data_IF_341931139964
#
_entry.id   IF_341931139964
#
_cell.length_a   1.000
_cell.length_b   1.000
_cell.length_c   1.000
_cell.angle_alpha   90.00
_cell.angle_beta   90.00
_cell.angle_gamma   90.00
#
_symmetry.space_group_name_H-M   'P 1'
#
loop_
_entity.id
_entity.type
_entity.pdbx_description
1 polymer ?
#
# COMPACT_ATOMS: atom_id res chain seq x y z
N UNK A 1 -22.57 19.08 -21.69
CA UNK A 1 -21.78 20.43 -21.36
C UNK A 1 -21.31 20.10 -19.70
N UNK A 2 -22.71 20.13 -18.95
CA UNK A 2 -22.00 20.59 -17.73
C UNK A 2 -22.05 19.35 -16.62
N UNK A 3 -22.37 18.05 -17.20
CA UNK A 3 -22.20 16.72 -16.94
C UNK A 3 -20.92 16.07 -17.47
N UNK A 4 -20.29 16.46 -18.46
CA UNK A 4 -18.95 16.40 -19.05
C UNK A 4 -17.65 16.78 -18.17
N UNK A 5 -18.06 18.08 -17.67
CA UNK A 5 -16.85 18.84 -16.95
C UNK A 5 -16.94 18.04 -15.33
N UNK A 6 -18.36 17.61 -14.82
CA UNK A 6 -18.09 17.48 -13.91
C UNK A 6 -17.59 15.84 -13.83
N UNK A 7 -17.41 15.33 -14.99
CA UNK A 7 -17.34 13.96 -15.50
C UNK A 7 -15.68 13.70 -15.20
N UNK A 8 -15.35 14.78 -16.12
CA UNK A 8 -13.72 15.00 -16.26
C UNK A 8 -13.11 15.62 -15.32
N UNK A 9 -13.47 16.54 -14.48
CA UNK A 9 -13.05 16.85 -13.24
C UNK A 9 -12.94 15.85 -11.71
N UNK A 10 -13.94 14.91 -12.27
CA UNK A 10 -13.78 13.77 -10.76
C UNK A 10 -13.26 12.91 -11.14
N UNK A 11 -12.71 12.26 -12.82
CA UNK A 11 -11.29 11.78 -13.01
C UNK A 11 -9.98 11.90 -12.99
N UNK A 12 -9.82 13.37 -13.09
CA UNK A 12 -8.81 14.15 -12.67
C UNK A 12 -8.54 14.07 -11.37
N UNK A 13 -9.64 14.32 -10.21
CA UNK A 13 -9.49 14.38 -8.85
C UNK A 13 -9.05 12.84 -8.65
N UNK A 14 -9.52 11.73 -8.72
CA UNK A 14 -9.27 10.17 -8.36
C UNK A 14 -7.95 10.21 -8.98
N UNK A 15 -7.53 10.55 -10.30
CA UNK A 15 -5.87 9.89 -10.97
C UNK A 15 -5.11 10.93 -9.91
N UNK A 16 -5.06 12.07 -9.06
CA UNK A 16 -4.69 12.87 -8.60
C UNK A 16 -4.64 12.21 -7.35
N UNK A 17 -5.67 11.74 -6.65
CA UNK A 17 -5.52 10.96 -5.68
C UNK A 17 -4.90 10.04 -5.86
N UNK A 18 -4.52 8.91 -6.18
CA UNK A 18 -3.86 7.63 -6.61
C UNK A 18 -2.21 8.31 -6.66
N UNK A 19 -2.18 9.34 -7.50
CA UNK A 19 -0.28 9.48 -7.34
C UNK A 19 -0.33 10.50 -5.60
N UNK A 20 -1.13 10.94 -4.94
CA UNK A 20 -1.14 11.27 -3.83
C UNK A 20 -0.79 9.84 -3.17
N UNK A 21 -2.14 9.36 -2.97
CA UNK A 21 -1.64 7.94 -2.12
C UNK A 21 -0.54 7.02 -2.25
N UNK A 22 0.07 6.97 -3.73
CA UNK A 22 1.35 6.24 -4.03
C UNK A 22 2.35 7.01 -3.12
N UNK A 23 2.64 8.63 -3.25
CA UNK A 23 3.73 9.34 -2.80
C UNK A 23 3.68 9.42 -1.35
N UNK A 24 2.26 9.66 -0.68
CA UNK A 24 2.38 9.43 0.80
C UNK A 24 2.73 8.23 1.33
N UNK A 25 2.18 6.74 0.90
CA UNK A 25 3.05 5.65 1.21
C UNK A 25 4.40 5.88 0.90
N UNK A 26 4.92 6.06 -0.40
CA UNK A 26 6.48 5.92 -0.68
C UNK A 26 6.85 6.73 0.58
N UNK A 27 6.02 8.08 0.81
CA UNK A 27 7.35 9.24 1.84
C UNK A 27 7.26 8.06 3.10
N UNK A 28 5.95 7.65 3.64
CA UNK A 28 5.86 7.42 4.98
C UNK A 28 6.82 5.92 5.11
N UNK A 29 6.73 5.08 4.13
CA UNK A 29 8.41 3.63 4.44
C UNK A 29 9.43 4.26 4.38
N UNK A 30 9.88 5.20 3.53
CA UNK A 30 11.09 6.10 3.65
C UNK A 30 11.34 6.27 5.25
N UNK A 31 10.54 7.60 5.33
CA UNK A 31 10.62 8.01 6.56
C UNK A 31 11.18 6.94 7.83
N UNK A 32 9.88 5.92 7.34
CA UNK A 32 10.52 4.86 8.92
C UNK A 32 11.67 3.76 8.89
N UNK A 33 11.95 4.26 7.43
CA UNK A 33 13.55 2.96 7.10
C UNK A 33 14.56 4.15 7.80
N UNK A 34 14.42 5.73 7.13
CA UNK A 34 15.62 6.59 7.97
C UNK A 34 15.41 6.67 9.11
N UNK A 35 14.21 6.82 10.05
CA UNK A 35 14.19 6.31 11.59
C UNK A 35 13.89 4.86 12.61
N UNK A 36 13.95 3.61 11.27
CA UNK A 36 14.47 2.49 11.94
C UNK A 36 15.41 1.77 12.99
N UNK A 37 16.30 2.51 12.48
CA UNK A 37 17.54 2.03 13.65
C UNK A 37 17.29 2.65 14.96
N UNK A 38 16.64 3.78 15.38
CA UNK A 38 16.28 4.08 16.47
C UNK A 38 14.80 3.48 16.80
N UNK A 39 14.16 2.78 16.14
CA UNK A 39 12.37 2.07 16.14
C UNK A 39 12.63 1.29 17.02
N UNK A 40 14.16 0.25 16.82
CA UNK A 40 13.69 -0.73 17.71
C UNK A 40 13.75 -0.23 19.20
N UNK A 41 14.94 0.58 19.71
CA UNK A 41 15.83 1.38 20.95
C UNK A 41 14.68 2.35 21.14
N UNK A 42 13.78 3.12 20.62
CA UNK A 42 12.62 3.24 21.45
C UNK A 42 11.17 2.82 21.49
N UNK A 43 10.85 1.43 20.86
CA UNK A 43 10.08 0.35 21.59
C UNK A 43 10.31 0.04 22.13
N UNK A 44 11.79 -0.58 23.04
CA UNK A 44 12.31 -0.91 23.92
C UNK A 44 12.13 0.17 24.96
N UNK A 45 12.39 1.21 25.04
CA UNK A 45 12.11 2.76 25.90
C UNK A 45 10.75 2.70 25.95
N UNK A 46 10.31 2.83 25.39
CA UNK A 46 8.90 3.57 25.23
C UNK A 46 7.97 2.42 26.09
N UNK A 47 8.52 0.91 26.16
CA UNK A 47 8.13 0.11 26.97
C UNK A 47 8.36 -0.30 28.27
N UNK A 48 10.03 -0.32 28.43
CA UNK A 48 10.52 0.50 29.86
C UNK A 48 10.10 1.83 30.61
N UNK A 49 10.12 2.83 30.00
CA UNK A 49 9.17 4.19 30.27
C UNK A 49 8.12 4.44 30.82
N UNK A 50 7.17 3.61 30.31
CA UNK A 50 6.17 3.37 30.34
C UNK A 50 5.53 2.55 31.23
N UNK A 51 6.34 1.22 31.48
CA UNK A 51 6.22 0.68 32.50
C UNK A 51 6.84 1.34 33.91
N UNK A 52 7.59 2.41 33.61
CA UNK A 52 8.11 2.68 35.03
C UNK A 52 7.69 3.94 35.39
N UNK A 53 7.01 5.08 34.62
CA UNK A 53 6.30 6.27 35.13
C UNK A 53 4.75 6.28 35.09
N UNK A 54 3.94 4.86 34.32
CA UNK A 54 2.20 4.79 34.80
C UNK A 54 1.93 3.34 34.76
N UNK A 55 2.86 2.47 34.76
CA UNK A 55 2.73 1.27 35.31
C UNK A 55 2.04 0.67 33.82
N UNK A 56 1.17 -0.50 33.60
CA UNK A 56 0.67 -0.93 32.99
C UNK A 56 -0.24 -0.61 32.31
N UNK A 57 -0.78 0.37 33.25
CA UNK A 57 -1.95 1.17 32.27
C UNK A 57 -1.79 1.89 31.34
N UNK A 58 -0.46 3.28 31.40
CA UNK A 58 -0.22 4.08 30.26
C UNK A 58 0.27 3.22 28.94
N UNK A 59 0.84 2.04 29.27
CA UNK A 59 1.04 1.25 28.27
C UNK A 59 -0.52 0.39 27.48
N UNK A 60 -0.98 0.00 28.16
CA UNK A 60 -2.81 -0.35 27.68
C UNK A 60 -3.17 0.89 27.29
N UNK A 61 -3.12 1.81 27.17
CA UNK A 61 -3.66 2.93 26.92
C UNK A 61 -3.06 3.38 25.54
N UNK A 62 -1.91 3.36 25.07
CA UNK A 62 -1.04 3.78 24.00
C UNK A 62 -1.31 2.82 23.00
N UNK A 63 -1.08 1.24 23.38
CA UNK A 63 -2.00 0.29 22.63
C UNK A 63 -3.16 0.54 22.33
N UNK A 64 -4.46 0.61 22.86
CA UNK A 64 -5.36 0.65 22.69
C UNK A 64 -5.25 2.00 21.25
N UNK A 65 -5.32 3.16 21.85
CA UNK A 65 -4.89 3.73 21.09
C UNK A 65 -4.75 3.94 18.97
N UNK A 66 -3.48 3.68 19.49
CA UNK A 66 -2.59 2.84 18.16
C UNK A 66 -3.49 1.65 17.47
N UNK A 67 -4.15 0.94 18.15
CA UNK A 67 -5.31 -0.34 17.34
C UNK A 67 -6.79 0.30 17.21
N UNK A 68 -6.75 1.64 17.77
CA UNK A 68 -7.79 2.54 17.20
C UNK A 68 -7.74 3.10 15.86
N UNK A 69 -6.74 3.18 16.04
CA UNK A 69 -6.65 4.56 14.77
C UNK A 69 -6.51 3.75 13.53
N UNK A 70 -5.68 2.16 13.21
CA UNK A 70 -5.18 1.51 12.18
C UNK A 70 -6.88 0.84 12.17
N UNK A 71 -7.36 1.08 13.60
CA UNK A 71 -8.82 0.40 12.85
C UNK A 71 -9.63 1.14 12.33
N UNK A 72 -9.76 2.50 12.49
CA UNK A 72 -10.31 3.65 11.91
C UNK A 72 -9.99 4.05 10.74
N UNK A 73 -8.83 4.13 9.93
CA UNK A 73 -8.65 4.27 9.09
C UNK A 73 -9.01 2.61 7.86
N UNK A 74 -9.11 1.36 8.16
CA UNK A 74 -9.64 0.16 7.85
C UNK A 74 -10.80 0.23 7.76
N UNK A 75 -12.41 1.01 8.54
CA UNK A 75 -13.17 1.23 8.76
C UNK A 75 -13.46 1.76 7.14
N UNK A 76 -12.91 3.15 7.46
CA UNK A 76 -13.04 4.58 6.24
C UNK A 76 -12.64 4.43 5.24
N UNK A 77 -11.76 2.86 4.82
CA UNK A 77 -11.69 2.31 3.39
C UNK A 77 -12.54 1.56 3.06
N UNK A 78 -13.03 0.52 4.13
CA UNK A 78 -13.72 -0.34 3.71
C UNK A 78 -15.68 0.38 3.98
N UNK A 79 -15.24 1.45 4.11
CA UNK A 79 -16.94 2.17 3.95
C UNK A 79 -16.84 3.26 2.50
N UNK A 80 -15.66 3.31 2.32
CA UNK A 80 -15.28 3.93 0.64
C UNK A 80 -15.94 2.91 0.25
N UNK A 81 -15.05 2.06 -0.27
CA UNK A 81 -15.67 0.38 -1.31
C UNK A 81 -16.84 0.15 -1.36
N UNK A 82 -17.54 -0.07 -0.19
CA UNK A 82 -18.91 -0.43 0.04
C UNK A 82 -19.65 0.95 -0.70
N UNK A 83 -19.41 2.53 -1.43
CA UNK A 83 -20.43 2.77 -1.68
C UNK A 83 -20.03 2.51 -3.60
N UNK A 84 -19.43 1.41 -4.01
CA UNK A 84 -19.10 1.51 -5.32
C UNK A 84 -19.16 0.30 -5.85
N UNK A 85 -19.33 -0.81 -4.80
CA UNK A 85 -19.25 -2.31 -4.73
C UNK A 85 -20.33 -3.29 -4.96
N UNK A 86 -20.71 -4.24 -5.29
CA UNK A 86 -20.92 -4.98 -4.67
C UNK A 86 -21.20 -5.90 -3.71
N UNK A 87 -22.34 -5.66 -2.48
CA UNK A 87 -22.36 -6.00 -1.17
C UNK A 87 -21.61 -6.92 -0.47
N UNK A 88 -22.47 -8.09 -1.00
CA UNK A 88 -22.44 -9.45 -1.07
C UNK A 88 -20.82 -9.80 -1.11
N UNK A 89 -20.19 -9.50 -2.26
CA UNK A 89 -18.90 -9.93 -2.43
C UNK A 89 -17.77 -8.99 -1.74
N UNK A 90 -18.28 -7.81 -1.28
CA UNK A 90 -17.61 -6.84 -0.51
C UNK A 90 -17.91 -7.59 1.13
N UNK A 91 -18.68 -8.04 1.32
CA UNK A 91 -18.28 -8.56 2.61
C UNK A 91 -18.24 -9.76 2.36
N UNK A 92 -18.29 -11.02 1.74
CA UNK A 92 -17.31 -12.10 1.71
C UNK A 92 -15.63 -11.87 2.12
N UNK A 93 -15.57 -10.20 0.59
CA UNK A 93 -13.95 -10.59 0.72
C UNK A 93 -13.70 -9.59 1.94
N UNK A 94 -14.20 -8.94 2.56
CA UNK A 94 -13.93 -8.52 4.02
C UNK A 94 -13.96 -9.20 5.03
N UNK A 95 -14.72 -10.31 4.91
CA UNK A 95 -14.64 -11.30 5.87
C UNK A 95 -13.70 -12.57 6.00
N UNK A 96 -13.04 -12.52 4.53
CA UNK A 96 -12.09 -13.41 4.34
C UNK A 96 -11.00 -12.90 4.78
N UNK A 97 -10.49 -11.84 4.07
CA UNK A 97 -9.54 -10.79 4.62
C UNK A 97 -9.35 -10.74 6.24
N UNK A 98 -10.43 -10.36 6.71
CA UNK A 98 -9.96 -10.15 7.93
C UNK A 98 -9.80 -11.56 8.70
N UNK A 99 -10.01 -12.62 8.33
CA UNK A 99 -9.72 -14.27 8.86
C UNK A 99 -8.10 -14.34 8.89
N UNK A 100 -8.12 -13.91 7.34
CA UNK A 100 -6.64 -13.72 6.84
C UNK A 100 -5.65 -13.04 7.95
N UNK A 101 -5.90 -11.85 7.50
CA UNK A 101 -5.08 -11.01 9.15
C UNK A 101 -5.32 -11.43 10.05
N UNK A 102 -6.48 -12.15 10.70
CA UNK A 102 -6.17 -12.78 12.25
C UNK A 102 -5.36 -13.33 12.29
N UNK A 103 -5.64 -14.72 11.45
CA UNK A 103 -4.13 -15.78 11.27
C UNK A 103 -3.11 -15.40 11.18
N UNK A 104 -3.03 -14.32 10.20
CA UNK A 104 -1.59 -13.53 10.01
C UNK A 104 -0.83 -13.17 11.10
N UNK A 105 -1.87 -12.35 12.01
CA UNK A 105 -1.82 -11.56 13.68
C UNK A 105 -0.99 -12.77 14.59
N UNK A 106 -1.66 -13.67 14.45
CA UNK A 106 -1.59 -14.86 15.65
C UNK A 106 -0.40 -15.87 15.59
N UNK A 107 -0.01 -16.16 14.02
CA UNK A 107 0.69 -16.87 13.51
C UNK A 107 1.91 -15.97 13.99
N UNK A 108 2.21 -14.30 13.87
CA UNK A 108 3.15 -13.44 14.06
C UNK A 108 3.14 -13.62 15.31
N UNK A 109 2.11 -13.25 15.89
CA UNK A 109 2.48 -13.12 17.54
C UNK A 109 2.94 -14.43 18.22
N UNK A 110 2.55 -15.56 18.01
CA UNK A 110 3.40 -16.65 18.33
C UNK A 110 4.79 -16.82 18.31
N UNK A 111 4.89 -16.45 17.06
CA UNK A 111 6.30 -15.96 16.49
C UNK A 111 7.30 -14.90 16.70
N UNK A 112 6.80 -13.64 17.73
CA UNK A 112 7.68 -12.64 17.87
C UNK A 112 8.23 -12.46 18.73
N UNK A 113 9.15 -13.59 19.78
CA UNK A 113 9.52 -13.97 20.19
C UNK A 113 11.16 -14.68 20.36
N UNK A 114 10.51 -15.35 18.43
CA UNK A 114 11.79 -15.85 17.50
C UNK A 114 12.17 -14.59 16.58
N UNK A 115 11.14 -14.39 16.48
CA UNK A 115 10.94 -13.26 14.61
C UNK A 115 12.13 -12.26 15.36
N UNK A 116 12.70 -11.27 13.98
CA UNK A 116 13.65 -10.69 13.87
C UNK A 116 12.61 -9.57 13.61
N UNK A 117 12.48 -8.68 14.57
CA UNK A 117 11.36 -7.39 14.45
C UNK A 117 12.06 -6.35 13.02
N UNK A 118 13.38 -6.38 13.06
CA UNK A 118 13.56 -5.60 11.78
C UNK A 118 13.24 -6.52 10.79
N UNK A 119 13.44 -7.94 10.15
CA UNK A 119 12.43 -8.25 9.01
C UNK A 119 11.70 -8.03 9.05
N UNK A 120 10.47 -8.21 10.13
CA UNK A 120 8.81 -8.07 9.61
C UNK A 120 8.72 -6.58 8.92
N UNK A 121 9.68 -5.38 10.03
CA UNK A 121 9.31 -4.08 9.26
C UNK A 121 10.11 -3.81 7.86
N UNK A 122 10.99 -4.82 7.80
CA UNK A 122 11.24 -4.78 6.42
C UNK A 122 10.17 -5.35 5.28
N UNK A 123 9.93 -6.44 5.74
CA UNK A 123 9.05 -6.79 4.56
C UNK A 123 7.92 -6.16 4.40
N UNK A 124 7.19 -5.32 5.70
CA UNK A 124 5.81 -4.81 5.23
C UNK A 124 6.34 -3.53 4.82
N UNK A 125 7.73 -3.00 4.72
CA UNK A 125 8.15 -1.67 3.99
C UNK A 125 8.00 -2.46 2.38
N UNK A 126 8.47 -3.28 2.10
CA UNK A 126 8.59 -3.73 0.81
C UNK A 126 7.26 -4.19 0.26
N UNK A 127 6.32 -4.86 1.14
CA UNK A 127 5.08 -5.12 0.42
C UNK A 127 4.68 -3.16 0.34
N UNK A 128 4.32 -2.54 1.19
CA UNK A 128 3.80 -1.35 0.89
C UNK A 128 4.00 -0.41 -0.33
N UNK A 129 5.64 -0.47 -0.60
CA UNK A 129 6.21 0.09 -1.77
C UNK A 129 5.85 -0.53 -2.66
N UNK A 130 5.39 -1.88 -2.94
CA UNK A 130 4.87 -2.56 -4.16
C UNK A 130 3.26 -2.10 -4.34
N UNK A 131 2.80 -2.15 -3.39
CA UNK A 131 1.52 -1.99 -3.35
C UNK A 131 1.34 -0.01 -3.74
N UNK A 132 2.36 0.85 -3.39
CA UNK A 132 2.13 2.04 -4.23
C UNK A 132 2.66 2.38 -5.15
N UNK A 133 3.35 0.93 -5.46
CA UNK A 133 4.15 1.16 -7.18
C UNK A 133 2.51 0.42 -7.64
N UNK A 134 1.88 -0.14 -7.41
CA UNK A 134 0.69 -0.87 -7.92
C UNK A 134 -0.43 0.64 -8.43
N UNK A 135 -0.65 1.09 -6.86
CA UNK A 135 -1.57 2.44 -7.46
C UNK A 135 -0.90 3.53 -8.44
N UNK A 136 0.41 3.83 -8.54
CA UNK A 136 0.84 4.80 -9.76
C UNK A 136 0.73 4.28 -10.84
N UNK A 137 0.66 2.95 -11.17
CA UNK A 137 0.44 2.34 -12.49
C UNK A 137 -1.05 2.05 -12.98
N UNK A 138 -2.05 2.12 -11.81
CA UNK A 138 -3.54 2.53 -11.80
C UNK A 138 -3.95 3.90 -12.02
N UNK A 139 -3.08 5.08 -11.53
CA UNK A 139 -2.66 6.30 -11.71
C UNK A 139 -2.59 6.59 -13.30
N UNK A 140 -1.31 5.86 -14.06
CA UNK A 140 -1.09 5.82 -14.95
C UNK A 140 -1.93 5.41 -15.91
N UNK A 141 -2.19 4.33 -15.75
CA UNK A 141 -3.13 3.56 -16.79
C UNK A 141 -4.70 4.61 -17.23
N UNK A 142 -5.73 5.28 -15.76
CA UNK A 142 -6.25 6.22 -16.32
C UNK A 142 -5.78 7.15 -16.55
N UNK A 143 -4.54 7.83 -16.76
CA UNK A 143 -3.72 9.10 -17.16
C UNK A 143 -3.69 9.01 -18.96
N UNK A 144 -3.39 7.73 -18.97
CA UNK A 144 -3.30 6.97 -20.73
C UNK A 144 -4.89 7.27 -21.28
N UNK A 145 -5.89 6.37 -20.79
CA UNK A 145 -6.82 6.34 -20.94
C UNK A 145 -7.66 7.51 -21.18
N UNK A 146 -7.39 8.74 -19.91
CA UNK A 146 -8.10 9.96 -20.70
C UNK A 146 -7.32 10.25 -22.03
N UNK A 147 -6.20 10.32 -22.62
CA UNK A 147 -5.66 10.71 -23.43
C UNK A 147 -5.06 11.89 -23.17
N UNK A 148 -4.47 12.06 -21.67
CA UNK A 148 -3.21 13.10 -21.25
C UNK A 148 -2.02 12.51 -21.67
N UNK A 149 -1.75 11.22 -21.17
CA UNK A 149 -0.38 10.62 -21.68
C UNK A 149 -0.54 9.50 -22.88
N UNK A 150 0.27 10.21 -24.02
CA UNK A 150 0.17 8.96 -24.98
C UNK A 150 1.24 7.92 -24.54
N UNK A 151 0.59 6.68 -24.78
CA UNK A 151 1.58 5.14 -24.22
C UNK A 151 2.52 4.63 -24.96
N UNK A 152 3.19 5.48 -26.17
CA UNK A 152 4.07 5.73 -26.83
C UNK A 152 4.65 4.04 -27.99
N UNK A 153 4.20 3.02 -27.13
CA UNK A 153 4.00 1.69 -27.56
C UNK A 153 2.82 0.75 -27.00
N UNK A 154 2.01 0.26 -27.50
CA UNK A 154 1.06 -0.52 -26.56
C UNK A 154 0.57 -1.86 -27.09
N UNK A 155 0.75 -2.47 -27.03
CA UNK A 155 1.19 -3.48 -25.55
C UNK A 155 3.05 -3.83 -26.24
N UNK A 156 3.83 -3.38 -25.34
CA UNK A 156 5.26 -3.78 -25.47
C UNK A 156 5.54 -5.32 -25.26
N UNK A 157 4.78 -6.11 -24.40
CA UNK A 157 4.20 -7.60 -24.61
C UNK A 157 3.25 -7.88 -23.96
N UNK A 158 3.21 -9.34 -24.46
CA UNK A 158 1.91 -9.97 -24.31
C UNK A 158 2.22 -11.28 -23.38
N UNK A 159 1.50 -11.19 -21.86
CA UNK A 159 1.85 -12.35 -20.70
C UNK A 159 0.36 -12.47 -20.59
N UNK A 160 -0.62 -12.37 -21.19
CA UNK A 160 -1.98 -12.97 -20.75
C UNK A 160 -2.13 -14.49 -21.06
N UNK A 161 -1.25 -14.83 -21.98
CA UNK A 161 -1.22 -16.63 -21.83
C UNK A 161 -0.69 -17.31 -20.56
N UNK A 162 0.01 -16.21 -19.94
CA UNK A 162 0.35 -17.07 -18.43
C UNK A 162 -0.29 -16.49 -17.28
N UNK A 163 -0.59 -15.27 -17.17
CA UNK A 163 -1.02 -14.67 -16.30
C UNK A 163 -1.84 -13.31 -17.01
N UNK A 164 -3.14 -13.80 -17.10
CA UNK A 164 -4.87 -12.82 -17.53
C UNK A 164 -5.13 -11.54 -16.20
N UNK A 165 -4.92 -10.51 -16.83
CA UNK A 165 -5.36 -9.87 -15.41
C UNK A 165 -6.78 -9.49 -15.81
N UNK A 166 -7.09 -9.74 -16.67
CA UNK A 166 -8.71 -9.64 -16.97
C UNK A 166 -9.65 -10.37 -16.30
N UNK A 167 -8.88 -11.71 -15.71
CA UNK A 167 -9.46 -12.34 -15.16
C UNK A 167 -9.61 -12.37 -13.10
N UNK A 168 -10.74 -12.30 -12.43
CA UNK A 168 -10.82 -12.00 -11.14
C UNK A 168 -9.39 -12.67 -10.18
N UNK A 169 -8.94 -13.50 -10.35
CA UNK A 169 -7.51 -14.08 -9.52
C UNK A 169 -6.13 -13.32 -10.39
N UNK A 170 -6.29 -13.07 -11.25
CA UNK A 170 -5.28 -11.91 -12.27
C UNK A 170 -5.08 -10.94 -11.80
N UNK A 171 -6.41 -10.34 -12.13
CA UNK A 171 -6.91 -8.21 -11.28
C UNK A 171 -6.49 -8.76 -9.76
N UNK A 172 -6.70 -9.62 -9.27
CA UNK A 172 -5.89 -9.30 -7.27
C UNK A 172 -4.49 -9.26 -7.79
N UNK A 173 -3.75 -10.14 -8.35
CA UNK A 173 -2.35 -9.95 -8.20
C UNK A 173 -2.07 -8.67 -8.62
N UNK A 174 -2.12 -8.02 -10.10
CA UNK A 174 -2.51 -6.75 -10.68
C UNK A 174 -2.46 -5.69 -9.82
N UNK A 175 -3.50 -5.78 -8.95
CA UNK A 175 -3.94 -4.75 -8.23
C UNK A 175 -2.91 -4.51 -6.99
N UNK A 176 -2.69 -5.70 -6.58
CA UNK A 176 -1.65 -5.77 -5.27
C UNK A 176 -0.51 -5.31 -5.90
N UNK A 177 -0.13 -5.94 -7.14
CA UNK A 177 1.50 -5.80 -7.58
C UNK A 177 2.01 -4.70 -8.30
N UNK A 178 1.07 -4.20 -9.06
CA UNK A 178 1.00 -3.41 -10.23
C UNK A 178 1.36 -4.04 -11.38
N UNK A 179 1.12 -5.55 -11.42
CA UNK A 179 1.38 -6.21 -12.73
C UNK A 179 0.21 -5.88 -13.60
N UNK A 180 0.71 -5.27 -15.03
CA UNK A 180 -0.15 -5.69 -15.90
C UNK A 180 0.73 -6.56 -17.07
N UNK A 181 -0.51 -7.41 -17.70
CA UNK A 181 0.12 -8.18 -18.75
C UNK A 181 0.11 -7.95 -19.82
N UNK A 182 -0.17 -7.00 -20.31
CA UNK A 182 0.23 -6.08 -21.28
C UNK A 182 0.41 -4.47 -21.21
N UNK A 183 1.67 -4.32 -20.62
CA UNK A 183 2.02 -2.61 -20.25
C UNK A 183 2.59 -2.02 -20.87
N UNK A 184 1.85 -0.51 -21.34
CA UNK A 184 2.60 0.17 -22.33
C UNK A 184 3.65 1.07 -22.19
N UNK A 185 4.79 1.17 -22.87
CA UNK A 185 6.16 1.80 -22.61
C UNK A 185 6.12 2.69 -21.77
N UNK A 186 5.18 3.68 -21.39
CA UNK A 186 5.38 4.87 -20.81
C UNK A 186 4.56 4.27 -19.54
N UNK A 187 4.03 3.30 -19.06
CA UNK A 187 3.91 2.47 -17.93
C UNK A 187 5.00 1.62 -17.30
N UNK A 188 6.21 1.41 -18.38
CA UNK A 188 7.18 0.76 -17.48
C UNK A 188 8.19 1.65 -17.79
N UNK A 189 8.38 2.91 -18.16
CA UNK A 189 9.07 3.97 -18.12
C UNK A 189 9.19 4.72 -16.71
N UNK A 190 7.73 4.89 -16.64
CA UNK A 190 7.45 5.68 -15.22
C UNK A 190 7.96 4.52 -13.79
N UNK A 191 7.28 3.18 -13.90
CA UNK A 191 7.59 2.17 -12.83
C UNK A 191 9.09 2.18 -13.09
N UNK A 192 9.76 2.27 -13.67
CA UNK A 192 10.87 2.43 -13.87
C UNK A 192 12.08 3.24 -13.12
N UNK A 193 11.53 4.11 -13.59
CA UNK A 193 11.70 5.57 -12.92
C UNK A 193 11.45 5.72 -11.08
N UNK A 194 10.08 5.27 -10.71
CA UNK A 194 9.71 4.97 -9.67
C UNK A 194 10.55 4.02 -8.72
N UNK A 195 11.37 2.89 -9.04
CA UNK A 195 12.00 1.76 -8.19
C UNK A 195 13.22 2.54 -8.33
N UNK A 196 13.48 2.67 -9.54
CA UNK A 196 14.96 3.58 -9.50
C UNK A 196 14.88 4.91 -8.40
N UNK A 197 13.89 5.75 -8.03
CA UNK A 197 14.04 6.64 -7.16
C UNK A 197 13.91 5.97 -5.65
N UNK A 198 13.32 4.94 -5.46
CA UNK A 198 12.46 4.19 -4.15
C UNK A 198 14.13 3.35 -4.53
N UNK A 199 14.65 2.77 -4.79
CA UNK A 199 16.18 2.23 -4.57
C UNK A 199 17.07 2.93 -4.50
N UNK A 200 17.21 4.14 -4.96
CA UNK A 200 18.49 5.09 -4.96
C UNK A 200 18.01 5.68 -3.07
N UNK A 201 16.87 6.29 -3.06
CA UNK A 201 16.72 6.83 -1.43
C UNK A 201 16.45 5.65 -0.72
N UNK A 202 16.69 4.03 -0.99
CA UNK A 202 16.96 3.31 -0.26
C UNK A 202 18.53 3.03 0.18
N UNK A 203 19.21 3.08 -0.99
CA UNK A 203 20.68 3.27 -0.46
C UNK A 203 21.10 4.39 0.11
N UNK A 204 20.92 5.76 0.18
CA UNK A 204 21.17 6.45 0.47
C UNK A 204 20.87 6.48 2.28
N UNK A 205 19.38 6.12 2.78
CA UNK A 205 19.08 5.79 3.82
C UNK A 205 20.08 4.35 4.82
N UNK A 206 20.47 4.12 3.61
CA UNK A 206 21.35 2.91 4.49
C UNK A 206 22.75 2.98 5.01
N UNK A 207 23.31 4.20 4.61
CA UNK A 207 24.93 4.78 4.71
C UNK A 207 24.34 5.86 5.60
N UNK A 208 23.41 6.29 5.97
CA UNK A 208 23.59 7.70 7.30
C UNK A 208 23.31 6.66 8.81
#
# INVERSE_FOLDING_TARGET
MQDELTGEALDLFQTATLFVAAGLITQMVLWMRKHGRTMKARLHADLAAAAEKSGHFGVAVVAALAVAREGAETVIFLYGLAQGGELSALAFGTVTGLAVAALTAWVTAKSLARLNIALLLRLSSILLLVLASALLVAALDRLIGAGYLPPLLDPVWDTSLLLDDTTKGGKLIADFSGYRARPSLSELLVWATYWGVVLFAWRRTSRG
#
